data_IF_404094143528
#
_entry.id   IF_404094143528
#
_cell.length_a   1.000
_cell.length_b   1.000
_cell.length_c   1.000
_cell.angle_alpha   90.00
_cell.angle_beta   90.00
_cell.angle_gamma   90.00
#
_symmetry.space_group_name_H-M   'P 1'
#
loop_
_entity.id
_entity.type
_entity.pdbx_description
1 polymer ?
#
# COMPACT_ATOMS: atom_id res chain seq x y z
N UNK A 1 -3.07 -8.33 -10.37
CA UNK A 1 -1.36 -7.40 -10.50
C UNK A 1 -0.39 -8.44 -9.44
N UNK A 2 0.92 -8.52 -9.42
CA UNK A 2 1.86 -8.84 -8.41
C UNK A 2 2.80 -8.12 -7.69
N UNK A 3 3.49 -7.92 -6.98
CA UNK A 3 4.38 -7.86 -6.11
C UNK A 3 5.42 -8.67 -6.04
N UNK A 4 6.51 -8.61 -5.35
CA UNK A 4 7.57 -8.86 -4.50
C UNK A 4 7.55 -7.39 -3.22
N UNK A 5 7.14 -7.68 -2.10
CA UNK A 5 7.48 -7.07 -1.19
C UNK A 5 8.25 -8.14 0.29
N UNK A 6 9.00 -6.73 0.36
CA UNK A 6 9.90 -7.40 1.94
C UNK A 6 9.41 -5.93 2.94
N UNK A 7 9.28 -6.25 4.09
CA UNK A 7 8.88 -5.43 5.17
C UNK A 7 9.72 -5.43 6.50
N UNK A 8 10.58 -4.88 6.96
CA UNK A 8 11.14 -4.72 7.69
C UNK A 8 11.07 -3.35 8.86
N UNK A 9 11.38 -3.68 10.00
CA UNK A 9 11.28 -2.40 10.88
C UNK A 9 12.10 -1.65 10.60
N UNK A 10 11.84 0.00 10.98
CA UNK A 10 13.21 0.82 10.63
C UNK A 10 12.67 2.02 12.15
N UNK A 11 14.03 1.62 12.80
CA UNK A 11 14.13 1.90 14.08
C UNK A 11 14.81 3.84 14.19
N UNK A 12 15.19 4.07 13.38
CA UNK A 12 15.48 5.53 12.93
C UNK A 12 15.25 6.07 11.59
N UNK A 13 14.42 6.68 11.03
CA UNK A 13 13.95 7.19 9.80
C UNK A 13 14.98 7.92 8.89
N UNK A 14 15.65 8.87 9.99
CA UNK A 14 16.59 9.63 9.23
C UNK A 14 17.69 9.46 8.82
N UNK A 15 18.50 7.94 9.40
CA UNK A 15 19.83 6.89 9.12
C UNK A 15 18.95 6.27 7.74
N UNK A 16 18.24 6.09 7.89
CA UNK A 16 17.28 5.17 6.62
C UNK A 16 17.28 6.59 5.52
N UNK A 17 16.86 7.58 5.55
CA UNK A 17 16.99 8.37 4.77
C UNK A 17 18.40 8.94 4.30
N UNK A 18 19.64 8.58 5.13
CA UNK A 18 20.69 9.04 4.71
C UNK A 18 21.96 7.81 3.49
N UNK A 19 21.28 6.66 4.31
CA UNK A 19 21.19 5.73 3.50
C UNK A 19 20.73 5.21 2.35
N UNK A 20 19.83 5.45 2.23
CA UNK A 20 18.52 5.69 0.70
C UNK A 20 19.46 6.92 -0.44
N UNK A 21 19.59 7.71 0.06
CA UNK A 21 20.53 8.59 -0.54
C UNK A 21 21.61 8.25 -0.77
N UNK A 22 22.61 7.86 -0.27
CA UNK A 22 24.07 7.15 -0.42
C UNK A 22 24.24 6.18 -1.46
N UNK A 23 22.86 5.28 -1.68
CA UNK A 23 22.82 4.29 -2.58
C UNK A 23 21.96 4.81 -4.04
N UNK A 24 22.00 6.21 -4.22
CA UNK A 24 21.41 6.55 -5.04
C UNK A 24 19.55 7.02 -5.61
N UNK A 25 19.06 6.94 -4.01
CA UNK A 25 17.93 6.71 -4.28
C UNK A 25 17.35 8.55 -4.23
N UNK A 26 16.55 8.53 -4.83
CA UNK A 26 15.80 10.12 -5.10
C UNK A 26 14.60 10.38 -4.28
N UNK A 27 14.46 11.70 -3.94
CA UNK A 27 12.77 12.00 -3.24
C UNK A 27 11.68 11.77 -4.25
N UNK A 28 11.17 11.56 -4.44
CA UNK A 28 10.12 11.34 -5.38
C UNK A 28 9.05 12.18 -5.04
N UNK A 29 8.15 11.72 -4.05
CA UNK A 29 7.09 12.58 -3.03
C UNK A 29 6.66 12.32 -1.80
N UNK A 30 5.91 12.78 -1.10
CA UNK A 30 5.32 12.67 0.16
C UNK A 30 3.67 12.12 -0.36
N UNK A 31 3.77 10.88 0.57
CA UNK A 31 2.19 10.44 0.11
C UNK A 31 2.10 10.10 1.90
N UNK A 32 1.04 10.61 2.29
CA UNK A 32 0.30 10.21 3.20
C UNK A 32 -1.04 9.73 2.98
N UNK A 33 -1.44 8.52 3.80
CA UNK A 33 -2.27 7.12 3.53
C UNK A 33 -2.81 6.93 4.16
N UNK A 34 -4.09 6.95 4.17
CA UNK A 34 -4.70 6.57 5.75
C UNK A 34 -5.38 4.90 5.26
N UNK A 35 -5.25 3.78 5.99
CA UNK A 35 -5.90 2.53 4.64
C UNK A 35 -6.99 2.17 6.24
N UNK A 36 -8.15 1.91 5.41
CA UNK A 36 -8.97 1.36 6.72
C UNK A 36 -9.75 0.07 6.17
N UNK A 37 -9.49 -0.78 6.99
CA UNK A 37 -9.24 -2.41 6.98
C UNK A 37 -10.61 -2.73 6.97
N UNK A 38 -10.96 -3.87 6.24
CA UNK A 38 -12.44 -4.83 5.91
C UNK A 38 -12.18 -6.15 6.53
N UNK A 39 -13.16 -7.09 7.29
CA UNK A 39 -12.57 -8.16 7.84
C UNK A 39 -13.81 -8.80 6.49
N UNK A 40 -13.20 -9.88 5.79
CA UNK A 40 -14.11 -10.20 4.25
C UNK A 40 -13.45 -11.97 4.58
N UNK A 41 -13.73 -12.90 3.89
CA UNK A 41 -14.37 -14.01 4.34
C UNK A 41 -12.88 -14.83 3.39
N UNK A 42 -13.00 -14.44 2.53
CA UNK A 42 -11.30 -14.32 1.75
C UNK A 42 -10.13 -13.24 1.88
N UNK A 43 -8.61 -13.50 1.60
CA UNK A 43 -7.96 -12.63 1.29
C UNK A 43 -7.97 -11.43 2.58
N UNK A 44 -7.52 -10.09 1.91
CA UNK A 44 -7.61 -9.13 2.99
C UNK A 44 -8.08 -7.92 2.04
N UNK A 45 -9.19 -7.29 2.24
CA UNK A 45 -9.14 -5.60 1.69
C UNK A 45 -9.07 -4.41 2.26
N UNK A 46 -9.29 -3.58 1.42
CA UNK A 46 -8.49 -2.29 2.57
C UNK A 46 -9.15 -1.08 1.55
N UNK A 47 -10.00 0.03 2.12
CA UNK A 47 -9.57 1.39 1.14
C UNK A 47 -8.96 1.93 1.35
N UNK A 48 -7.83 3.07 0.59
CA UNK A 48 -7.08 3.84 0.82
C UNK A 48 -7.56 5.22 0.54
N UNK A 49 -7.38 6.33 1.25
CA UNK A 49 -7.16 7.60 1.07
C UNK A 49 -5.86 8.20 0.99
N UNK A 50 -5.30 8.62 0.22
CA UNK A 50 -3.98 8.99 0.13
C UNK A 50 -3.84 10.69 -0.34
N UNK A 51 -2.99 11.30 0.44
CA UNK A 51 -2.56 12.93 -0.09
C UNK A 51 -0.98 12.52 -0.74
N UNK A 52 -1.24 13.31 -1.94
CA UNK A 52 0.21 13.43 -2.83
C UNK A 52 0.70 14.56 -2.90
N UNK A 53 1.80 14.81 -2.12
CA UNK A 53 2.61 16.36 -1.83
C UNK A 53 1.46 17.13 -1.99
N UNK A 54 0.50 16.90 -1.06
CA UNK A 54 -0.76 18.53 -0.29
C UNK A 54 -1.64 17.77 -1.60
N UNK A 55 -1.97 17.19 -2.44
CA UNK A 55 -3.21 16.89 -2.83
C UNK A 55 -3.80 15.67 -2.77
N UNK A 56 -5.24 15.70 -3.09
CA UNK A 56 -6.21 14.37 -2.75
C UNK A 56 -6.19 13.42 -3.57
N UNK A 57 -4.91 12.41 -3.34
CA UNK A 57 -5.51 10.91 -4.32
C UNK A 57 -6.68 10.35 -4.72
N UNK A 58 -7.42 9.86 -5.83
CA UNK A 58 -8.21 8.95 -6.25
C UNK A 58 -8.72 8.08 -4.98
N UNK A 59 -9.63 7.52 -4.58
CA UNK A 59 -9.60 6.61 -3.45
C UNK A 59 -9.55 5.12 -4.01
N UNK A 60 -9.09 4.19 -3.26
CA UNK A 60 -8.29 3.05 -3.93
C UNK A 60 -9.28 1.74 -2.52
N UNK A 61 -9.93 0.98 -3.01
CA UNK A 61 -10.17 -0.60 -2.71
C UNK A 61 -8.97 -1.68 -3.23
N UNK A 62 -8.20 -2.32 -2.62
CA UNK A 62 -7.38 -2.82 -2.62
C UNK A 62 -7.79 -4.08 -2.23
N UNK A 63 -7.91 -5.45 -3.09
CA UNK A 63 -8.14 -6.77 -2.25
C UNK A 63 -6.56 -7.16 -2.52
N UNK A 64 -6.09 -7.99 -1.35
CA UNK A 64 -5.10 -8.56 -1.88
C UNK A 64 -4.62 -9.88 -1.30
N UNK A 65 -3.68 -11.06 -1.15
CA UNK A 65 -3.43 -11.85 -0.57
C UNK A 65 -1.88 -12.08 -0.60
N UNK A 66 -1.72 -12.07 0.65
CA UNK A 66 -0.06 -12.59 0.72
C UNK A 66 0.39 -13.00 2.23
N UNK A 67 1.04 -14.14 2.31
CA UNK A 67 1.81 -15.00 3.24
C UNK A 67 1.77 -13.69 4.42
N UNK A 68 1.77 -14.40 5.41
CA UNK A 68 2.42 -13.86 7.39
C UNK A 68 3.55 -14.71 7.54
N UNK A 69 4.38 -14.10 6.45
CA UNK A 69 5.74 -14.08 6.56
C UNK A 69 6.78 -12.67 6.29
N UNK A 70 7.74 -12.51 7.34
CA UNK A 70 8.70 -11.37 7.50
C UNK A 70 9.45 -11.75 6.43
N UNK A 71 10.03 -12.56 5.75
CA UNK A 71 10.90 -13.10 4.31
C UNK A 71 10.25 -12.39 3.22
N UNK A 72 10.92 -12.20 2.21
CA UNK A 72 10.17 -11.64 1.03
C UNK A 72 9.01 -12.59 0.38
N UNK A 73 8.35 -11.84 -0.09
CA UNK A 73 7.25 -12.35 -0.59
C UNK A 73 6.72 -12.11 -1.56
N UNK A 74 5.76 -13.11 -1.88
CA UNK A 74 4.72 -12.38 -3.22
C UNK A 74 3.12 -11.94 -2.40
N UNK A 75 2.98 -10.88 -3.07
CA UNK A 75 1.20 -10.32 -2.83
C UNK A 75 0.69 -10.45 -4.02
N UNK A 76 -0.38 -10.58 -4.37
CA UNK A 76 -0.96 -10.86 -5.57
C UNK A 76 -2.14 -9.90 -4.94
N UNK A 77 -2.53 -8.75 -5.50
CA UNK A 77 -3.41 -7.73 -5.71
C UNK A 77 -4.24 -7.16 -6.58
N UNK A 78 -5.48 -7.08 -6.08
CA UNK A 78 -6.39 -6.39 -7.40
C UNK A 78 -6.54 -5.18 -6.63
N UNK A 79 -6.16 -4.00 -7.59
CA UNK A 79 -6.73 -2.17 -7.23
C UNK A 79 -8.08 -1.74 -7.96
N UNK A 80 -8.91 -1.18 -7.32
CA UNK A 80 -10.73 -0.68 -7.98
C UNK A 80 -10.16 0.41 -7.39
N UNK A 81 -10.88 0.98 -8.22
CA UNK A 81 -11.71 2.49 -8.23
C UNK A 81 -12.75 2.58 -7.27
N UNK A 82 -13.25 3.10 -6.71
CA UNK A 82 -14.94 3.09 -5.80
C UNK A 82 -15.60 2.50 -6.64
N UNK A 83 -15.90 3.58 -8.24
CA UNK A 83 -17.28 2.59 -8.83
C UNK A 83 -17.55 1.47 -9.30
N UNK A 84 -15.80 0.86 -9.40
CA UNK A 84 -15.79 -0.44 -9.69
C UNK A 84 -15.78 -1.50 -8.63
N UNK A 85 -15.91 -0.83 -7.30
CA UNK A 85 -15.94 -1.53 -5.99
C UNK A 85 -17.83 -1.34 -5.68
N UNK A 86 -17.95 -0.92 -6.12
CA UNK A 86 -19.42 -0.71 -5.49
C UNK A 86 -20.11 -1.60 -6.39
N UNK A 87 -20.23 -1.38 -8.02
CA UNK A 87 -20.45 -2.29 -9.08
C UNK A 87 -20.78 -3.89 -8.35
N UNK A 88 -19.33 -4.37 -8.05
CA UNK A 88 -18.89 -5.68 -7.66
C UNK A 88 -19.79 -5.91 -6.30
N UNK A 89 -19.67 -5.42 -5.48
CA UNK A 89 -19.51 -5.65 -3.96
C UNK A 89 -21.09 -5.06 -3.41
N UNK A 90 -21.62 -3.82 -4.22
CA UNK A 90 -22.97 -2.61 -3.64
C UNK A 90 -22.43 -1.96 -2.64
N UNK A 91 -23.60 -1.18 -2.60
CA UNK A 91 -23.42 -0.13 -1.42
C UNK A 91 -23.40 -0.98 0.14
#
# INVERSE_FOLDING_TARGET
MRNVEFKAELRDPRIARAVARSIGAKLVATLDQTDTYYRVVTGRLKKREAVLDGEPEPIEYIRYDRDDRTRPRISSFQIMSEPEFHERFGT
#
